data_IF_907259695941
#
_entry.id   IF_907259695941
#
_cell.length_a   1.000
_cell.length_b   1.000
_cell.length_c   1.000
_cell.angle_alpha   90.00
_cell.angle_beta   90.00
_cell.angle_gamma   90.00
#
_symmetry.space_group_name_H-M   'P 1'
#
loop_
_entity.id
_entity.type
_entity.pdbx_description
1 polymer ?
#
# COMPACT_ATOMS: atom_id res chain seq x y z
N UNK A 1 8.73 -17.36 14.97
CA UNK A 1 9.33 -19.28 14.45
C UNK A 1 10.17 -19.32 13.28
N UNK A 2 11.87 -19.35 13.75
CA UNK A 2 12.97 -19.16 13.12
C UNK A 2 12.92 -20.47 12.38
N UNK A 3 13.50 -20.16 11.02
CA UNK A 3 13.31 -21.23 10.22
C UNK A 3 14.76 -20.86 9.02
N UNK A 4 15.54 -21.57 8.82
CA UNK A 4 16.92 -21.63 7.93
C UNK A 4 16.28 -22.20 6.61
N UNK A 5 16.39 -21.00 5.58
CA UNK A 5 16.71 -21.50 4.31
C UNK A 5 17.62 -21.22 3.52
N UNK A 6 18.56 -22.68 2.77
CA UNK A 6 19.99 -23.32 2.07
C UNK A 6 18.67 -22.74 1.20
N UNK A 7 19.99 -21.78 0.04
CA UNK A 7 19.40 -21.46 -1.57
C UNK A 7 20.95 -21.51 -1.81
N UNK A 8 20.83 -21.51 -3.30
CA UNK A 8 21.72 -21.28 -4.57
C UNK A 8 21.30 -20.45 -5.73
N UNK A 9 22.49 -19.65 -6.06
CA UNK A 9 21.95 -18.30 -7.23
C UNK A 9 21.88 -18.92 -8.45
N UNK A 10 22.64 -20.07 -8.14
CA UNK A 10 22.73 -21.16 -9.76
C UNK A 10 21.16 -21.92 -10.10
N UNK A 11 20.22 -21.86 -8.91
CA UNK A 11 19.24 -23.14 -8.94
C UNK A 11 17.88 -21.94 -9.31
N UNK A 12 17.33 -22.47 -10.49
CA UNK A 12 16.13 -21.70 -10.83
C UNK A 12 15.13 -21.82 -10.02
N UNK A 13 14.76 -22.89 -9.18
CA UNK A 13 13.57 -23.31 -8.16
C UNK A 13 14.10 -22.69 -7.09
N UNK A 14 15.39 -21.75 -6.70
CA UNK A 14 15.71 -20.98 -5.47
C UNK A 14 15.02 -19.78 -6.11
N UNK A 15 15.08 -19.06 -7.35
CA UNK A 15 15.42 -17.98 -7.61
C UNK A 15 13.32 -17.72 -7.71
N UNK A 16 12.79 -18.47 -8.33
CA UNK A 16 11.09 -18.54 -8.16
C UNK A 16 10.50 -18.37 -6.53
N UNK A 17 11.21 -19.43 -5.77
CA UNK A 17 10.71 -19.32 -4.73
C UNK A 17 11.26 -17.88 -3.66
N UNK A 18 12.36 -17.28 -4.14
CA UNK A 18 13.14 -16.64 -3.29
C UNK A 18 11.87 -15.42 -3.89
N UNK A 19 11.61 -15.29 -5.13
CA UNK A 19 10.79 -14.17 -6.02
C UNK A 19 9.41 -14.62 -4.79
N UNK A 20 8.83 -15.42 -4.67
CA UNK A 20 7.56 -15.53 -3.77
C UNK A 20 7.69 -15.06 -2.13
N UNK A 21 8.79 -15.32 -1.42
CA UNK A 21 8.99 -14.91 -0.18
C UNK A 21 9.46 -14.00 -0.14
N UNK A 22 9.96 -13.04 -0.91
CA UNK A 22 10.04 -11.65 -0.98
C UNK A 22 8.76 -10.81 -0.69
N UNK A 23 7.72 -11.30 -2.01
CA UNK A 23 6.57 -10.50 -1.31
C UNK A 23 5.65 -10.65 -0.01
N UNK A 24 5.96 -11.92 0.51
CA UNK A 24 5.40 -12.29 1.71
C UNK A 24 5.81 -11.51 3.10
N UNK A 25 5.13 -11.43 3.90
CA UNK A 25 5.41 -10.96 5.39
C UNK A 25 6.21 -11.94 6.10
N UNK A 26 6.60 -13.30 5.77
CA UNK A 26 7.24 -14.78 6.10
C UNK A 26 8.57 -14.57 6.44
N UNK A 27 9.23 -13.63 5.57
CA UNK A 27 10.82 -13.17 5.63
C UNK A 27 11.19 -12.90 6.82
N UNK A 28 10.44 -12.32 7.19
CA UNK A 28 11.02 -11.85 8.78
C UNK A 28 11.27 -13.26 9.73
N UNK A 29 10.36 -14.28 9.29
CA UNK A 29 10.84 -15.29 10.50
C UNK A 29 11.42 -16.50 9.77
N UNK A 30 12.23 -16.13 8.50
CA UNK A 30 13.54 -17.14 7.85
C UNK A 30 14.56 -16.46 7.87
N UNK A 31 15.68 -16.99 8.18
CA UNK A 31 17.10 -16.70 8.13
C UNK A 31 17.68 -17.23 6.20
N UNK A 32 17.86 -16.51 5.78
CA UNK A 32 18.54 -17.11 4.01
C UNK A 32 20.27 -17.00 4.24
N UNK A 33 20.04 -18.61 3.62
CA UNK A 33 21.85 -18.65 3.90
C UNK A 33 22.31 -18.86 1.94
N UNK A 34 23.13 -18.43 1.59
CA UNK A 34 23.24 -18.96 0.49
C UNK A 34 24.76 -20.00 0.52
N UNK A 35 24.39 -21.16 -0.43
CA UNK A 35 25.40 -22.15 -0.16
C UNK A 35 26.44 -22.64 -1.37
N UNK A 36 26.69 -21.34 -2.10
CA UNK A 36 27.29 -21.13 -3.07
C UNK A 36 29.04 -20.97 -2.73
N UNK A 37 29.17 -20.62 -1.70
CA UNK A 37 30.43 -20.66 -1.32
C UNK A 37 30.54 -21.67 -0.09
N UNK A 38 31.53 -22.48 -0.59
CA UNK A 38 31.45 -23.61 0.09
C UNK A 38 32.78 -24.38 0.29
N UNK A 39 33.68 -24.61 1.50
CA UNK A 39 34.58 -24.74 1.92
C UNK A 39 35.00 -26.41 2.38
N UNK A 40 35.01 -27.60 2.08
CA UNK A 40 35.85 -28.54 2.72
C UNK A 40 36.44 -28.10 3.32
N UNK A 41 36.82 -28.78 4.91
CA UNK A 41 37.80 -28.67 5.78
C UNK A 41 38.43 -29.90 5.77
N UNK A 42 39.83 -30.58 6.41
CA UNK A 42 40.07 -31.57 6.80
C UNK A 42 39.38 -32.57 7.48
N UNK A 43 38.49 -32.28 8.52
CA UNK A 43 37.58 -32.95 8.55
C UNK A 43 36.12 -33.58 8.30
N UNK A 44 36.03 -33.38 6.70
CA UNK A 44 35.13 -33.89 5.80
C UNK A 44 33.89 -33.25 5.34
N UNK A 45 33.40 -32.30 6.82
CA UNK A 45 32.27 -31.50 7.13
C UNK A 45 33.04 -30.32 5.74
N UNK A 46 31.62 -30.38 5.50
CA UNK A 46 31.38 -29.01 4.61
C UNK A 46 30.98 -27.70 5.41
N UNK A 47 31.80 -25.96 5.09
CA UNK A 47 31.18 -25.20 5.88
C UNK A 47 30.81 -24.37 4.37
N UNK A 48 29.96 -23.33 5.06
CA UNK A 48 29.63 -22.39 4.11
C UNK A 48 29.94 -21.00 4.42
N UNK A 49 30.94 -20.15 3.72
CA UNK A 49 31.31 -18.94 3.81
C UNK A 49 30.42 -17.81 3.66
N UNK A 50 29.87 -17.36 4.57
CA UNK A 50 29.37 -15.66 4.73
C UNK A 50 29.74 -14.90 4.10
N UNK A 51 28.95 -13.79 3.76
CA UNK A 51 29.79 -12.87 3.02
C UNK A 51 30.78 -12.09 4.52
N UNK A 52 30.31 -11.84 5.38
CA UNK A 52 30.68 -11.31 6.32
C UNK A 52 32.04 -12.25 6.93
N UNK A 53 32.47 -13.08 6.49
CA UNK A 53 33.74 -14.22 6.31
C UNK A 53 33.83 -14.97 7.35
N UNK A 54 32.36 -15.15 7.91
CA UNK A 54 32.02 -16.37 8.78
C UNK A 54 31.60 -17.89 8.29
N UNK A 55 32.13 -18.89 8.80
CA UNK A 55 32.15 -19.83 8.53
C UNK A 55 30.90 -20.65 9.41
N UNK A 56 29.98 -21.00 8.20
CA UNK A 56 28.65 -21.92 9.41
C UNK A 56 29.36 -23.02 8.60
N UNK A 57 28.72 -24.34 9.72
CA UNK A 57 28.99 -25.99 9.54
C UNK A 57 27.38 -25.90 9.28
N UNK A 58 27.57 -26.68 7.30
CA UNK A 58 26.30 -27.06 6.68
C UNK A 58 25.98 -28.49 7.08
N UNK A 59 24.85 -29.00 7.57
CA UNK A 59 24.39 -29.89 7.94
C UNK A 59 24.37 -30.96 6.79
N UNK A 60 24.68 -32.50 7.52
CA UNK A 60 24.78 -33.09 6.49
C UNK A 60 23.13 -33.40 5.87
N UNK A 61 22.64 -33.17 6.69
CA UNK A 61 20.52 -33.08 6.03
C UNK A 61 20.45 -32.61 5.06
N UNK A 62 20.98 -31.58 5.09
CA UNK A 62 20.94 -30.52 3.43
C UNK A 62 21.26 -31.08 2.52
N UNK A 63 21.24 -32.31 1.39
CA UNK A 63 21.58 -33.28 0.60
C UNK A 63 21.14 -32.43 -0.90
N UNK A 64 19.96 -31.37 -0.75
CA UNK A 64 19.79 -30.81 -2.47
C UNK A 64 19.26 -29.17 -1.86
N UNK A 65 18.73 -28.45 -2.81
CA UNK A 65 18.40 -27.18 -2.51
C UNK A 65 17.76 -26.99 -3.89
N UNK A 66 16.25 -25.81 -3.29
CA UNK A 66 15.86 -25.25 -2.18
C UNK A 66 16.13 -26.92 -0.78
N UNK A 67 16.23 -25.95 0.34
CA UNK A 67 15.94 -26.78 1.24
C UNK A 67 15.51 -25.63 2.30
N UNK A 68 14.55 -25.69 3.49
CA UNK A 68 13.61 -25.35 4.51
C UNK A 68 14.23 -25.99 5.58
N UNK A 69 14.80 -25.50 6.38
CA UNK A 69 15.42 -26.11 8.01
C UNK A 69 14.51 -25.67 8.93
N UNK A 70 13.75 -26.58 9.39
CA UNK A 70 12.67 -26.28 10.43
C UNK A 70 13.49 -26.40 11.62
N UNK A 71 13.94 -25.49 12.64
CA UNK A 71 14.45 -25.69 14.24
C UNK A 71 13.57 -25.70 14.98
N UNK A 72 11.89 -25.52 14.83
CA UNK A 72 10.87 -25.49 16.03
C UNK A 72 10.92 -27.55 15.64
N UNK A 73 10.58 -27.98 14.70
CA UNK A 73 10.41 -29.34 14.12
C UNK A 73 11.11 -30.04 14.39
N UNK A 74 12.31 -30.62 15.44
CA UNK A 74 13.51 -31.43 15.38
C UNK A 74 14.87 -31.24 14.03
N UNK A 75 14.99 -30.25 13.77
CA UNK A 75 15.65 -30.04 13.12
C UNK A 75 15.14 -30.66 11.46
N UNK A 76 14.13 -31.13 11.26
CA UNK A 76 13.57 -31.66 9.97
C UNK A 76 13.79 -30.68 8.92
N UNK A 77 14.06 -31.34 7.73
CA UNK A 77 14.65 -30.70 6.39
C UNK A 77 13.76 -30.90 5.43
N UNK A 78 12.75 -30.00 4.52
CA UNK A 78 11.83 -29.62 3.83
C UNK A 78 12.46 -29.63 2.80
N UNK A 79 11.83 -30.03 1.42
CA UNK A 79 12.59 -30.04 0.17
C UNK A 79 11.68 -29.30 -0.81
N UNK A 80 12.21 -28.62 -1.92
CA UNK A 80 10.99 -28.55 -2.87
C UNK A 80 9.66 -28.44 -2.57
N UNK A 81 8.07 -29.02 -3.15
CA UNK A 81 7.13 -28.66 -2.99
C UNK A 81 7.09 -28.95 -1.80
N UNK A 82 7.39 -29.89 -0.55
CA UNK A 82 6.81 -29.52 0.98
C UNK A 82 7.33 -28.36 1.81
N UNK A 83 8.04 -27.43 0.38
CA UNK A 83 8.76 -26.12 1.50
C UNK A 83 7.49 -25.42 1.12
N UNK A 84 6.47 -25.49 -0.35
CA UNK A 84 5.49 -24.87 -0.88
C UNK A 84 4.44 -25.27 0.32
N UNK A 85 4.39 -26.47 0.43
CA UNK A 85 3.12 -26.87 1.15
C UNK A 85 3.01 -26.23 2.99
N UNK A 86 4.36 -26.03 3.15
CA UNK A 86 4.78 -25.44 4.61
C UNK A 86 4.04 -24.03 4.65
N UNK A 87 4.39 -22.98 3.66
CA UNK A 87 4.20 -21.80 3.56
C UNK A 87 2.71 -21.78 3.29
N UNK A 88 1.84 -22.15 2.24
CA UNK A 88 0.66 -21.85 2.09
C UNK A 88 -0.21 -21.77 3.18
N UNK A 89 -0.19 -22.45 4.41
CA UNK A 89 -1.44 -22.43 5.43
C UNK A 89 -0.77 -20.72 5.98
N UNK A 90 0.21 -20.37 6.36
CA UNK A 90 1.04 -19.24 6.84
C UNK A 90 0.10 -17.95 5.76
N UNK A 91 0.14 -17.94 4.60
CA UNK A 91 -0.09 -17.55 3.24
C UNK A 91 -1.96 -17.16 3.43
N UNK A 92 -2.69 -17.88 3.54
CA UNK A 92 -3.54 -18.11 3.66
C UNK A 92 -4.38 -17.49 4.93
N UNK A 93 -3.32 -17.76 6.19
CA UNK A 93 -3.92 -17.08 7.53
C UNK A 93 -3.79 -15.57 7.76
N UNK A 94 -3.27 -14.84 6.13
CA UNK A 94 -2.42 -13.46 6.39
C UNK A 94 -3.50 -12.89 5.00
N UNK A 95 -3.98 -13.88 3.82
CA UNK A 95 -4.91 -13.51 2.97
C UNK A 95 -6.14 -13.38 3.50
N UNK A 96 -6.71 -14.29 4.59
CA UNK A 96 -8.12 -13.96 5.15
C UNK A 96 -8.24 -13.31 6.17
N UNK A 97 -7.25 -12.51 7.46
CA UNK A 97 -7.90 -11.23 7.66
C UNK A 97 -8.06 -9.98 6.62
N UNK A 98 -7.10 -10.20 5.31
CA UNK A 98 -7.43 -8.90 4.87
C UNK A 98 -8.60 -9.17 3.75
N UNK A 99 -9.22 -10.29 3.71
CA UNK A 99 -10.66 -10.51 3.01
C UNK A 99 -11.76 -10.71 4.43
N UNK A 100 -11.61 -11.09 4.88
CA UNK A 100 -12.39 -10.50 6.09
C UNK A 100 -12.89 -8.99 6.58
N UNK A 101 -11.39 -8.23 5.87
CA UNK A 101 -11.70 -6.43 6.31
C UNK A 101 -12.50 -5.90 4.88
N UNK A 102 -11.58 -6.32 3.65
CA UNK A 102 -12.25 -5.70 2.35
C UNK A 102 -12.02 -6.75 1.27
N UNK A 103 -12.51 -8.07 1.61
CA UNK A 103 -12.51 -8.97 0.28
C UNK A 103 -13.17 -9.04 -0.96
N UNK A 104 -14.62 -8.51 -0.72
CA UNK A 104 -15.35 -7.87 -2.36
C UNK A 104 -16.51 -7.15 -1.12
N UNK A 105 -17.09 -6.28 -2.45
CA UNK A 105 -18.49 -5.31 -2.07
C UNK A 105 -19.76 -6.26 -1.87
N UNK A 106 -19.81 -6.62 -0.98
CA UNK A 106 -21.61 -6.84 -0.56
C UNK A 106 -22.50 -6.21 -1.56
N UNK A 107 -22.87 -7.33 -2.42
CA UNK A 107 -23.92 -6.73 -2.35
C UNK A 107 -25.39 -6.20 -2.11
N UNK A 108 -25.50 -6.01 -1.14
CA UNK A 108 -25.95 -5.70 -0.29
C UNK A 108 -25.65 -4.59 0.99
N UNK A 109 -24.47 -4.40 0.84
CA UNK A 109 -23.92 -2.69 1.64
C UNK A 109 -24.54 -1.56 1.27
N UNK A 110 -25.76 -1.84 2.17
CA UNK A 110 -26.50 -0.39 2.14
C UNK A 110 -26.00 0.49 2.88
N UNK A 111 -25.07 0.47 3.51
CA UNK A 111 -23.93 1.24 4.31
C UNK A 111 -23.16 1.96 3.21
N UNK A 112 -23.58 3.43 3.06
CA UNK A 112 -24.32 4.28 3.89
C UNK A 112 -24.78 5.34 2.93
N UNK A 113 -25.93 5.66 2.54
CA UNK A 113 -26.34 7.38 1.81
C UNK A 113 -25.57 8.50 1.93
N UNK A 114 -24.77 8.71 1.57
CA UNK A 114 -24.38 10.06 1.87
C UNK A 114 -24.12 10.95 0.63
N UNK A 115 -23.39 10.80 -0.08
CA UNK A 115 -23.50 11.34 -1.36
C UNK A 115 -23.61 10.38 -3.15
N UNK A 116 -24.36 9.83 -3.05
CA UNK A 116 -24.36 9.00 -4.58
C UNK A 116 -26.02 8.72 -4.76
N UNK A 117 -26.54 9.08 -6.20
CA UNK A 117 -27.82 8.58 -6.87
C UNK A 117 -27.68 7.22 -7.04
N UNK A 118 -28.20 6.63 -6.36
CA UNK A 118 -29.19 4.74 -6.30
C UNK A 118 -29.87 4.73 -7.69
N UNK A 119 -29.26 4.44 -8.93
CA UNK A 119 -29.89 4.68 -10.28
C UNK A 119 -31.25 3.38 -10.19
N UNK A 120 -32.07 3.96 -9.91
CA UNK A 120 -33.48 2.48 -11.38
C UNK A 120 -34.09 1.94 -10.38
N UNK A 121 -33.62 1.35 -9.56
CA UNK A 121 -34.20 -0.09 -8.92
C UNK A 121 -35.33 0.65 -7.53
N UNK A 122 -35.23 1.92 -7.54
CA UNK A 122 -36.31 2.28 -6.73
C UNK A 122 -37.78 3.17 -6.78
N UNK A 123 -38.15 2.40 -8.44
CA UNK A 123 -39.50 3.26 -8.51
C UNK A 123 -40.41 2.04 -7.69
N UNK A 124 -41.05 2.80 -6.78
CA UNK A 124 -42.13 2.18 -6.17
C UNK A 124 -42.94 1.47 -6.66
N UNK A 125 -43.52 0.63 -6.81
CA UNK A 125 -44.23 -0.63 -7.79
C UNK A 125 -45.78 0.38 -7.63
N UNK A 126 -45.94 1.20 -6.75
CA UNK A 126 -46.99 2.05 -6.17
C UNK A 126 -47.45 3.55 -6.64
N UNK A 127 -46.39 3.72 -7.59
CA UNK A 127 -46.39 5.00 -8.87
C UNK A 127 -47.19 4.70 -9.62
N UNK A 128 -48.25 5.74 -10.07
CA UNK A 128 -48.76 6.48 -11.04
C UNK A 128 -47.63 6.77 -12.28
N UNK A 129 -47.77 6.92 -13.49
CA UNK A 129 -47.03 7.85 -14.55
C UNK A 129 -47.16 9.23 -13.97
N UNK A 130 -47.96 9.26 -13.63
CA UNK A 130 -48.37 10.75 -14.28
C UNK A 130 -47.81 11.56 -12.63
N UNK A 131 -47.52 11.04 -12.00
CA UNK A 131 -46.94 11.38 -10.68
C UNK A 131 -45.14 11.27 -10.92
N UNK A 132 -44.13 10.50 -11.71
CA UNK A 132 -43.05 10.23 -12.42
C UNK A 132 -42.69 11.09 -13.49
N UNK A 133 -43.70 12.23 -13.33
CA UNK A 133 -43.76 13.05 -14.79
C UNK A 133 -43.13 14.17 -14.22
N UNK A 134 -42.51 15.68 -15.14
CA UNK A 134 -41.53 16.62 -14.55
C UNK A 134 -42.88 17.49 -14.06
N UNK A 135 -44.17 17.14 -14.38
CA UNK A 135 -45.04 17.95 -13.53
C UNK A 135 -46.03 17.43 -12.42
N UNK A 136 -45.68 15.94 -12.00
CA UNK A 136 -45.55 15.42 -10.84
C UNK A 136 -44.15 16.18 -9.30
N UNK A 137 -45.43 16.17 -8.05
CA UNK A 137 -45.04 16.70 -7.04
C UNK A 137 -44.27 16.23 -5.79
N UNK A 138 -43.43 14.91 -7.00
CA UNK A 138 -42.55 13.71 -6.06
C UNK A 138 -43.17 13.51 -4.68
N UNK A 139 -44.24 13.93 -4.38
CA UNK A 139 -45.24 13.97 -2.69
C UNK A 139 -44.64 14.27 -1.64
N UNK A 140 -44.43 13.23 -0.74
CA UNK A 140 -43.13 13.26 0.61
C UNK A 140 -42.21 12.83 0.00
N UNK A 141 -41.35 12.58 -0.54
CA UNK A 141 -40.12 12.60 -1.37
C UNK A 141 -39.18 13.19 -1.64
N UNK A 142 -37.78 12.87 -1.20
CA UNK A 142 -37.05 13.54 -1.04
C UNK A 142 -36.33 13.58 -2.23
N UNK A 143 -36.72 15.21 -2.85
CA UNK A 143 -35.97 15.45 -4.21
C UNK A 143 -34.72 15.73 -4.36
N UNK A 144 -34.29 14.40 -5.22
CA UNK A 144 -32.62 14.28 -5.33
C UNK A 144 -32.46 15.33 -6.45
N UNK A 145 -31.50 16.28 -6.06
CA UNK A 145 -30.97 16.85 -7.26
C UNK A 145 -31.78 18.00 -8.10
N UNK A 146 -32.97 18.21 -7.89
CA UNK A 146 -34.34 18.62 -8.57
C UNK A 146 -34.75 19.78 -7.59
N UNK A 147 -34.48 21.28 -8.02
CA UNK A 147 -35.57 22.16 -7.65
C UNK A 147 -36.50 22.38 -7.89
N UNK A 148 -37.29 22.82 -6.90
CA UNK A 148 -38.68 23.19 -7.43
C UNK A 148 -38.96 24.19 -7.99
N UNK A 149 -39.63 24.49 -8.63
CA UNK A 149 -40.39 25.44 -9.58
C UNK A 149 -40.02 27.01 -9.19
N UNK A 150 -40.66 27.13 -7.55
CA UNK A 150 -40.02 28.07 -6.59
C UNK A 150 -39.29 28.24 -6.06
N UNK A 151 -37.61 27.46 -6.44
CA UNK A 151 -36.56 27.37 -5.27
C UNK A 151 -35.55 28.55 -5.63
N UNK A 152 -35.68 29.31 -4.21
CA UNK A 152 -34.57 30.12 -4.31
C UNK A 152 -33.27 29.65 -3.80
N UNK A 153 -32.41 29.62 -4.46
CA UNK A 153 -30.82 29.23 -3.74
C UNK A 153 -29.76 30.26 -3.82
N UNK A 154 -29.76 31.02 -2.87
CA UNK A 154 -28.33 31.71 -2.50
C UNK A 154 -27.40 31.44 -2.61
N UNK A 155 -26.39 31.08 -3.41
CA UNK A 155 -25.03 30.62 -2.88
C UNK A 155 -24.54 31.38 -2.18
N UNK A 156 -23.76 31.41 -1.14
CA UNK A 156 -22.42 32.28 -0.27
C UNK A 156 -21.07 31.69 -1.18
N UNK A 157 -20.93 33.15 -1.84
CA UNK A 157 -19.28 33.23 -2.27
C UNK A 157 -18.65 33.40 -0.73
N UNK A 158 -17.40 33.43 -0.92
CA UNK A 158 -16.42 33.70 -0.31
C UNK A 158 -16.15 35.26 -0.73
N UNK A 159 -16.01 36.11 0.51
CA UNK A 159 -15.56 37.31 0.50
C UNK A 159 -14.43 38.01 -0.21
N UNK A 160 -14.94 38.71 -0.97
CA UNK A 160 -13.23 39.05 -2.27
C UNK A 160 -12.05 40.11 -1.44
N UNK A 161 -11.24 39.26 -1.03
CA UNK A 161 -10.38 39.86 -0.51
C UNK A 161 -8.68 40.16 -1.02
N UNK A 162 -9.19 40.86 -2.89
CA UNK A 162 -8.13 41.35 -3.43
C UNK A 162 -7.97 42.36 -3.18
N UNK A 163 -6.44 42.49 -3.24
CA UNK A 163 -5.83 44.04 -3.14
C UNK A 163 -4.70 43.96 -4.30
N UNK A 164 -5.11 44.71 -5.01
CA UNK A 164 -3.88 45.15 -5.89
C UNK A 164 -2.47 45.02 -6.03
N UNK A 165 -1.35 44.26 -6.93
CA UNK A 165 -0.23 44.84 -6.38
C UNK A 165 0.22 45.66 -7.47
N UNK A 166 -0.12 47.28 -6.83
CA UNK A 166 0.44 48.33 -6.85
C UNK A 166 1.39 48.73 -5.91
N UNK A 167 2.96 48.74 -6.65
CA UNK A 167 3.68 49.41 -5.98
C UNK A 167 3.02 51.04 -5.47
N UNK A 168 2.60 51.49 -4.38
CA UNK A 168 1.67 52.13 -3.59
C UNK A 168 2.41 53.70 -3.79
N UNK A 169 2.29 54.68 -3.37
CA UNK A 169 2.68 55.78 -3.68
C UNK A 169 4.02 56.13 -2.98
N UNK A 170 5.22 55.69 -3.87
CA UNK A 170 6.38 55.79 -3.40
C UNK A 170 6.60 57.22 -3.67
N UNK A 171 7.31 57.61 -3.02
CA UNK A 171 8.21 59.09 -3.24
C UNK A 171 8.92 59.05 -3.87
N UNK A 172 9.79 59.93 -4.60
CA UNK A 172 11.27 60.25 -5.18
C UNK A 172 12.11 60.29 -3.81
N UNK A 173 11.62 61.23 -3.21
CA UNK A 173 12.57 61.33 -2.15
C UNK A 173 12.93 60.08 -1.34
N UNK A 174 11.97 59.50 -0.81
CA UNK A 174 12.49 58.23 0.10
C UNK A 174 13.10 57.00 -0.92
N UNK A 175 13.33 57.30 -2.03
CA UNK A 175 14.18 56.17 -2.91
C UNK A 175 15.77 56.72 -2.98
N UNK A 176 15.64 58.00 -3.58
CA UNK A 176 16.92 58.96 -3.44
C UNK A 176 17.73 58.67 -1.66
N UNK A 177 17.01 58.46 -0.21
CA UNK A 177 17.30 58.47 0.94
C UNK A 177 18.20 56.70 1.07
N UNK A 178 17.24 55.84 0.26
CA UNK A 178 17.78 54.78 0.05
C UNK A 178 19.26 54.11 -0.29
N UNK A 179 18.88 54.94 -1.42
CA UNK A 179 20.46 54.93 -2.20
C UNK A 179 20.88 55.61 -1.89
N UNK A 180 21.15 56.70 -1.23
CA UNK A 180 22.53 57.36 -0.52
C UNK A 180 22.88 56.80 0.48
N UNK A 181 22.25 56.12 1.48
CA UNK A 181 22.57 54.98 2.29
C UNK A 181 23.22 54.18 1.74
N UNK A 182 22.87 53.28 0.90
CA UNK A 182 23.42 51.78 0.30
C UNK A 182 25.17 52.50 -0.19
N UNK A 183 25.06 53.87 -0.42
CA UNK A 183 26.49 54.68 -1.41
C UNK A 183 27.74 54.95 -0.49
N UNK A 184 26.79 55.48 0.88
CA UNK A 184 28.44 55.59 1.83
C UNK A 184 28.74 54.36 2.31
N UNK A 185 28.38 53.39 2.76
CA UNK A 185 28.71 52.30 3.27
C UNK A 185 29.82 51.50 2.86
N UNK A 186 30.57 52.08 1.67
CA UNK A 186 31.60 51.38 0.83
C UNK A 186 32.99 51.66 0.84
N UNK A 187 33.44 53.00 1.76
CA UNK A 187 34.73 53.41 1.49
C UNK A 187 35.03 53.23 3.14
N UNK A 188 35.55 52.37 3.24
CA UNK A 188 36.90 52.02 3.97
C UNK A 188 36.36 50.21 5.00
#
# INVERSE_FOLDING_TARGET
MSSILYYSNFCDNCKVLLQILSKSNIKNDIHFINIDKRVKKNNGATYIVLENAQEILLPPTVTKVPALLLLDRNHHVLFGNDINRHLEPKHVAQTNNIVQTNGEPLAFSMAGGSFGVVSDNYSFLDQDADSLSAKGNGGMRQQHHYASLDGQGMIETPPDTYTPDKVGQVSMEQLQQKRNAEVTGKRQ
#
